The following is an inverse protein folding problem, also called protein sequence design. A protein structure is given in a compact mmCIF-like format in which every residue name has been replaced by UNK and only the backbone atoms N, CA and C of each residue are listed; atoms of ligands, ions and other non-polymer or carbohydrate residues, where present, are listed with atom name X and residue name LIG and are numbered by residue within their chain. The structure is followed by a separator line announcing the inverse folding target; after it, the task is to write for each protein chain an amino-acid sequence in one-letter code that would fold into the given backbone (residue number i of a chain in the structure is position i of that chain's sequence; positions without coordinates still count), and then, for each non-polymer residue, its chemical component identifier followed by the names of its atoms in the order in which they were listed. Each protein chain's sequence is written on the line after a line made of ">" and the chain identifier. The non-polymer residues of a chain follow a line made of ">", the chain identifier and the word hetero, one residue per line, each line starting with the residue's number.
data_IF_063684555215
#
_entry.id   IF_063684555215
#
_cell.length_a   1.000
_cell.length_b   1.000
_cell.length_c   1.000
_cell.angle_alpha   90.00
_cell.angle_beta   90.00
_cell.angle_gamma   90.00
#
_symmetry.space_group_name_H-M   'P 1'
#
loop_
_entity.id
_entity.type
_entity.pdbx_description
1 polymer ?
#
# COMPACT_ATOMS: atom_id res chain seq x y z
N UNK A 1 16.24 -38.05 -5.55
CA UNK A 1 15.38 -38.05 -4.10
C UNK A 1 14.66 -37.73 -4.60
N UNK A 2 13.32 -38.55 -4.09
CA UNK A 2 11.83 -38.32 -4.76
C UNK A 2 11.74 -37.06 -3.46
N UNK A 3 11.26 -35.82 -3.48
CA UNK A 3 10.90 -34.74 -2.70
C UNK A 3 9.47 -35.32 -2.12
N UNK A 4 9.12 -35.55 -0.84
CA UNK A 4 8.31 -35.43 0.04
C UNK A 4 7.80 -34.07 0.04
N UNK A 5 7.21 -34.18 -0.54
CA UNK A 5 5.84 -32.53 -0.33
C UNK A 5 4.68 -32.80 0.71
N UNK A 6 4.76 -31.68 1.71
CA UNK A 6 3.05 -31.40 2.53
C UNK A 6 2.13 -31.46 2.23
N UNK A 7 1.24 -31.99 2.40
CA UNK A 7 -0.41 -31.54 1.74
C UNK A 7 -0.64 -29.76 1.69
N UNK A 8 -0.32 -29.39 2.37
CA UNK A 8 -0.41 -28.10 1.91
C UNK A 8 0.45 -27.23 0.46
N UNK A 9 1.93 -28.20 0.85
CA UNK A 9 2.82 -27.58 -0.39
C UNK A 9 2.32 -28.15 -1.84
N UNK A 10 1.34 -29.65 -1.84
CA UNK A 10 0.85 -30.25 -3.09
C UNK A 10 -0.19 -29.38 -3.77
N UNK A 11 -1.14 -29.12 -2.64
CA UNK A 11 -2.29 -28.05 -3.09
C UNK A 11 -1.59 -26.83 -3.63
N UNK A 12 -0.57 -26.12 -3.29
CA UNK A 12 0.23 -25.38 -4.03
C UNK A 12 0.56 -25.38 -5.18
N UNK A 13 1.12 -26.83 -5.65
CA UNK A 13 1.61 -27.28 -6.72
C UNK A 13 0.50 -27.86 -7.49
N UNK A 14 -0.53 -28.45 -7.44
CA UNK A 14 -1.55 -28.79 -8.19
C UNK A 14 -3.03 -28.04 -8.09
N UNK A 15 -2.86 -26.52 -7.39
CA UNK A 15 -4.51 -26.12 -7.93
C UNK A 15 -4.61 -25.54 -9.23
N UNK A 16 -5.10 -25.66 -9.72
CA UNK A 16 -5.61 -24.75 -11.17
C UNK A 16 -6.58 -23.65 -10.94
N UNK A 17 -6.76 -22.71 -11.92
CA UNK A 17 -7.75 -22.18 -12.17
C UNK A 17 -8.41 -20.59 -11.35
N UNK A 18 -7.21 -20.25 -10.53
CA UNK A 18 -7.80 -19.56 -9.29
C UNK A 18 -6.74 -18.79 -8.66
N UNK A 19 -6.95 -17.86 -8.43
CA UNK A 19 -5.44 -16.73 -7.46
C UNK A 19 -4.86 -17.75 -6.12
N UNK A 20 -3.61 -17.78 -5.75
CA UNK A 20 -3.10 -18.25 -4.81
C UNK A 20 -2.07 -17.84 -3.63
N UNK A 21 -2.84 -17.31 -2.72
CA UNK A 21 -1.72 -16.47 -1.81
C UNK A 21 -1.09 -17.41 -0.79
N UNK A 22 0.26 -17.76 -1.38
CA UNK A 22 1.17 -18.39 -0.55
C UNK A 22 1.77 -17.77 1.01
N UNK A 23 1.29 -17.82 2.45
CA UNK A 23 2.17 -17.81 3.34
C UNK A 23 2.77 -18.28 4.16
N UNK A 24 4.39 -18.35 4.10
CA UNK A 24 5.22 -19.30 4.23
C UNK A 24 6.51 -18.74 5.14
N UNK A 25 6.92 -19.26 6.41
CA UNK A 25 7.95 -18.60 6.92
C UNK A 25 9.47 -18.72 6.01
N UNK A 26 10.72 -18.60 6.23
CA UNK A 26 12.00 -18.18 5.82
C UNK A 26 12.23 -19.89 5.40
N UNK A 27 13.05 -20.61 5.04
CA UNK A 27 12.89 -21.77 4.90
C UNK A 27 12.22 -23.10 4.62
N UNK A 28 10.84 -22.38 4.30
CA UNK A 28 9.69 -23.57 4.36
C UNK A 28 9.82 -23.66 3.09
N UNK A 29 10.84 -23.74 1.90
CA UNK A 29 10.56 -24.48 0.75
C UNK A 29 9.91 -23.94 -0.54
N UNK A 30 9.54 -22.70 -0.30
CA UNK A 30 8.64 -21.52 -1.03
C UNK A 30 9.75 -21.80 -2.30
N UNK A 31 10.26 -21.27 -2.74
CA UNK A 31 10.71 -21.37 -4.17
C UNK A 31 11.12 -23.07 -4.54
N UNK A 32 11.23 -24.20 -4.13
CA UNK A 32 11.16 -25.17 -4.53
C UNK A 32 9.98 -25.46 -5.22
N UNK A 33 8.92 -25.40 -4.36
CA UNK A 33 7.32 -25.39 -4.00
C UNK A 33 7.10 -25.07 -5.12
N UNK A 34 7.51 -23.34 -5.98
CA UNK A 34 7.56 -22.72 -6.91
C UNK A 34 8.08 -23.61 -8.73
N UNK A 35 9.19 -23.95 -8.35
CA UNK A 35 9.63 -24.60 -9.56
C UNK A 35 8.80 -25.78 -9.48
N UNK A 36 8.21 -26.95 -8.75
CA UNK A 36 8.22 -27.77 -9.29
C UNK A 36 6.37 -27.81 -9.91
N UNK A 37 5.65 -26.47 -9.31
CA UNK A 37 4.68 -25.70 -10.16
C UNK A 37 4.83 -25.77 -11.15
N UNK A 38 5.56 -24.90 -11.77
CA UNK A 38 6.14 -24.34 -12.86
C UNK A 38 6.23 -26.04 -13.94
N UNK A 39 7.59 -27.05 -13.31
CA UNK A 39 7.54 -27.72 -14.00
C UNK A 39 5.91 -28.62 -13.99
N UNK A 40 5.48 -29.07 -13.17
CA UNK A 40 3.87 -29.49 -13.42
C UNK A 40 3.15 -28.53 -14.41
N UNK A 41 2.90 -27.56 -14.70
CA UNK A 41 2.53 -26.85 -15.56
C UNK A 41 2.96 -27.37 -17.35
N UNK A 42 4.32 -27.14 -17.31
CA UNK A 42 4.62 -27.19 -18.73
C UNK A 42 4.86 -28.63 -18.91
N UNK A 43 4.92 -29.94 -17.86
CA UNK A 43 4.97 -31.34 -18.37
C UNK A 43 4.41 -32.32 -17.85
N UNK A 44 3.29 -31.76 -17.40
CA UNK A 44 2.39 -32.71 -16.40
C UNK A 44 1.05 -32.23 -17.06
N UNK A 45 0.51 -31.23 -16.82
CA UNK A 45 -0.89 -30.79 -17.30
C UNK A 45 -1.24 -31.05 -18.54
N UNK A 46 -2.66 -30.99 -19.00
CA UNK A 46 -2.88 -31.26 -19.77
C UNK A 46 -4.16 -30.61 -20.33
N UNK A 47 -3.96 -29.11 -21.56
CA UNK A 47 -3.10 -29.31 -22.36
C UNK A 47 -1.47 -28.91 -21.40
N UNK A 48 -0.65 -29.30 -21.70
CA UNK A 48 0.58 -28.75 -21.49
C UNK A 48 0.56 -26.67 -21.20
N UNK A 49 1.01 -26.28 -20.46
CA UNK A 49 1.34 -24.88 -21.17
C UNK A 49 3.09 -24.49 -21.24
N UNK A 50 3.27 -23.40 -22.29
CA UNK A 50 4.74 -23.58 -22.72
C UNK A 50 5.45 -22.60 -21.90
N UNK A 51 6.47 -22.69 -21.34
CA UNK A 51 7.23 -21.64 -20.19
C UNK A 51 7.59 -20.54 -20.53
N UNK A 52 7.50 -20.09 -22.21
CA UNK A 52 7.70 -18.65 -22.45
C UNK A 52 6.28 -18.17 -22.67
N UNK A 53 4.99 -18.67 -22.29
CA UNK A 53 3.84 -18.24 -22.23
C UNK A 53 3.94 -17.75 -20.47
N UNK A 54 4.77 -17.89 -19.42
CA UNK A 54 4.74 -17.84 -18.19
C UNK A 54 5.23 -16.71 -17.33
N UNK A 55 4.66 -15.75 -17.05
CA UNK A 55 5.53 -14.20 -16.62
C UNK A 55 5.81 -15.15 -15.09
N UNK A 56 7.31 -15.22 -14.71
CA UNK A 56 8.00 -15.31 -13.16
C UNK A 56 8.40 -14.30 -13.10
N UNK A 57 8.32 -13.58 -11.86
CA UNK A 57 8.71 -12.06 -11.17
C UNK A 57 9.23 -12.52 -9.76
N UNK A 58 10.56 -12.15 -9.76
CA UNK A 58 11.39 -11.73 -8.10
C UNK A 58 11.44 -10.70 -8.01
N UNK A 59 12.30 -10.72 -6.82
CA UNK A 59 12.67 -8.81 -6.22
C UNK A 59 14.13 -8.37 -6.87
N UNK A 60 14.74 -9.42 -7.23
CA UNK A 60 16.53 -9.73 -7.58
C UNK A 60 16.51 -10.25 -8.63
N UNK A 61 17.38 -9.40 -9.71
CA UNK A 61 18.00 -10.60 -10.91
C UNK A 61 18.47 -11.66 -10.53
N UNK A 62 19.35 -11.83 -9.55
CA UNK A 62 20.27 -13.38 -8.53
C UNK A 62 19.16 -13.71 -9.15
N UNK A 63 18.18 -13.58 -7.65
CA UNK A 63 16.71 -14.99 -7.47
C UNK A 63 15.90 -15.16 -8.89
N UNK A 64 16.10 -14.27 -10.16
CA UNK A 64 15.44 -14.81 -11.18
C UNK A 64 16.31 -15.61 -11.98
N UNK A 65 17.41 -15.18 -12.22
CA UNK A 65 18.43 -15.95 -12.73
C UNK A 65 18.69 -17.49 -11.91
N UNK A 66 18.69 -17.51 -10.68
CA UNK A 66 18.72 -19.15 -9.94
C UNK A 66 17.12 -19.66 -9.90
N UNK A 67 16.67 -19.18 -9.83
CA UNK A 67 15.42 -19.66 -10.53
C UNK A 67 14.85 -20.51 -12.08
N UNK A 68 15.48 -19.65 -13.00
CA UNK A 68 15.49 -19.86 -14.02
C UNK A 68 16.46 -20.82 -14.44
N UNK A 69 17.72 -20.93 -13.62
CA UNK A 69 18.24 -22.33 -13.41
C UNK A 69 17.75 -23.57 -12.89
N UNK A 70 16.87 -23.37 -11.82
CA UNK A 70 16.94 -24.46 -10.85
C UNK A 70 15.43 -24.73 -12.02
N UNK A 71 14.71 -24.66 -12.55
CA UNK A 71 13.44 -24.98 -13.92
C UNK A 71 14.02 -25.58 -15.08
N UNK A 72 15.21 -24.78 -15.51
CA UNK A 72 16.41 -25.73 -16.72
C UNK A 72 16.97 -26.92 -16.16
N UNK A 73 17.62 -26.83 -15.04
CA UNK A 73 17.95 -28.27 -14.06
C UNK A 73 16.84 -28.97 -14.04
N UNK A 74 15.41 -28.89 -13.98
CA UNK A 74 14.65 -29.85 -13.63
C UNK A 74 13.96 -30.48 -14.68
N UNK A 75 13.75 -29.77 -15.96
CA UNK A 75 13.41 -29.95 -17.42
C UNK A 75 14.39 -31.02 -17.84
N UNK A 76 15.66 -30.72 -17.92
CA UNK A 76 16.94 -31.36 -18.29
C UNK A 76 16.88 -33.00 -17.74
N UNK A 77 16.82 -32.64 -16.45
CA UNK A 77 16.62 -33.90 -15.37
C UNK A 77 15.78 -35.16 -15.84
N UNK A 78 14.05 -34.48 -16.75
CA UNK A 78 12.91 -34.98 -16.84
C UNK A 78 13.58 -35.49 -18.00
N UNK A 79 14.11 -34.55 -18.91
CA UNK A 79 14.61 -35.27 -20.47
C UNK A 79 15.27 -36.09 -20.25
N UNK A 80 16.51 -36.81 -19.69
CA UNK A 80 17.04 -37.47 -19.23
C UNK A 80 16.19 -39.03 -18.85
N UNK A 81 15.23 -38.70 -17.97
CA UNK A 81 14.15 -40.11 -17.64
C UNK A 81 13.34 -40.15 -19.26
N UNK A 82 13.34 -39.14 -19.74
CA UNK A 82 12.08 -39.31 -21.19
C UNK A 82 13.08 -38.65 -22.23
N UNK A 83 13.40 -39.59 -23.16
CA UNK A 83 14.35 -38.89 -24.07
C UNK A 83 14.01 -38.81 -25.56
N UNK A 84 13.01 -39.14 -25.46
CA UNK A 84 12.05 -39.14 -26.58
C UNK A 84 10.53 -38.23 -26.40
N UNK A 85 10.61 -37.71 -25.41
CA UNK A 85 9.47 -36.80 -25.50
C UNK A 85 9.72 -35.05 -25.79
N UNK A 86 8.94 -35.11 -27.26
CA UNK A 86 9.46 -33.68 -27.66
C UNK A 86 9.13 -32.86 -27.01
N UNK A 87 7.70 -32.71 -25.95
CA UNK A 87 7.47 -31.31 -25.07
C UNK A 87 8.73 -30.99 -24.35
N UNK A 88 9.74 -31.90 -23.50
CA UNK A 88 10.53 -31.46 -23.12
C UNK A 88 12.13 -31.34 -23.78
N UNK A 89 11.74 -31.31 -24.93
CA UNK A 89 13.09 -31.00 -25.83
C UNK A 89 12.08 -29.61 -26.29
N UNK A 90 11.37 -28.93 -26.36
CA UNK A 90 10.84 -27.74 -26.88
C UNK A 90 10.76 -27.22 -25.34
N UNK A 91 10.45 -27.82 -24.11
CA UNK A 91 10.61 -26.44 -23.19
C UNK A 91 11.73 -26.64 -22.55
N UNK A 92 13.11 -27.38 -22.96
CA UNK A 92 14.60 -27.30 -23.12
C UNK A 92 14.93 -26.06 -23.78
N UNK A 93 14.16 -25.86 -24.59
CA UNK A 93 14.89 -24.70 -25.64
C UNK A 93 14.39 -23.34 -25.33
N UNK A 94 13.04 -23.36 -24.70
CA UNK A 94 11.70 -22.38 -24.80
C UNK A 94 12.46 -21.41 -23.38
N UNK A 95 12.86 -21.98 -22.27
CA UNK A 95 13.11 -21.93 -20.59
C UNK A 95 14.66 -20.63 -20.93
N UNK A 96 15.33 -20.90 -22.34
CA UNK A 96 16.16 -19.60 -22.48
C UNK A 96 15.47 -18.11 -22.12
N UNK A 97 14.12 -17.96 -23.66
CA UNK A 97 13.65 -17.08 -23.89
C UNK A 97 12.43 -17.11 -22.79
N UNK A 98 12.02 -17.64 -22.20
CA UNK A 98 11.16 -17.60 -20.40
C UNK A 98 11.45 -16.47 -20.06
N UNK A 99 9.96 -15.66 -19.72
CA UNK A 99 9.68 -14.24 -18.75
C UNK A 99 10.12 -14.48 -17.13
N UNK A 100 11.03 -15.09 -17.14
CA UNK A 100 12.21 -15.15 -15.67
C UNK A 100 12.69 -14.03 -15.20
N UNK A 101 11.59 -13.26 -14.47
CA UNK A 101 12.82 -11.85 -14.76
C UNK A 101 11.94 -10.52 -13.38
N UNK A 102 12.86 -9.88 -12.77
CA UNK A 102 12.83 -9.15 -11.88
C UNK A 102 11.41 -7.87 -12.61
N UNK A 103 10.56 -7.31 -12.06
CA UNK A 103 9.46 -6.37 -12.18
C UNK A 103 9.60 -5.34 -12.85
N UNK A 104 10.66 -4.58 -12.59
CA UNK A 104 11.10 -3.55 -13.69
C UNK A 104 11.96 -4.04 -14.78
N UNK A 105 12.43 -5.29 -14.80
CA UNK A 105 12.52 -6.08 -16.09
C UNK A 105 12.06 -6.00 -17.01
N UNK A 106 10.72 -6.44 -16.80
CA UNK A 106 8.91 -7.23 -17.34
C UNK A 106 8.45 -6.17 -17.68
N UNK A 107 8.73 -4.83 -16.90
CA UNK A 107 8.29 -3.35 -17.55
C UNK A 107 8.93 -3.15 -18.09
N UNK A 108 10.65 -2.90 -19.05
CA UNK A 108 11.17 -2.50 -19.53
C UNK A 108 11.24 -3.04 -21.03
N UNK A 109 10.92 -4.31 -20.71
CA UNK A 109 10.84 -5.11 -21.95
C UNK A 109 9.53 -4.70 -22.69
N UNK A 110 8.13 -4.97 -21.66
CA UNK A 110 7.20 -4.02 -22.48
C UNK A 110 7.15 -2.75 -23.22
N UNK A 111 7.67 -2.13 -22.30
CA UNK A 111 8.05 -0.41 -23.07
C UNK A 111 9.05 -0.55 -24.18
N UNK A 112 10.00 -1.50 -24.04
CA UNK A 112 11.00 -1.59 -25.25
C UNK A 112 10.66 -2.30 -26.90
N UNK A 113 8.97 -2.88 -26.53
CA UNK A 113 8.51 -3.41 -27.24
C UNK A 113 7.25 -2.97 -28.15
N UNK A 114 6.68 -1.91 -27.46
CA UNK A 114 5.77 -1.02 -27.96
C UNK A 114 6.12 0.64 -27.39
N UNK A 115 7.35 0.97 -27.55
CA UNK A 115 7.78 2.52 -27.22
C UNK A 115 6.66 3.21 -28.15
N UNK A 116 6.45 2.87 -29.41
CA UNK A 116 5.91 3.58 -30.55
C UNK A 116 4.53 4.11 -30.30
N UNK A 117 3.48 3.31 -29.27
CA UNK A 117 2.40 3.71 -28.37
C UNK A 117 2.30 4.71 -27.66
N UNK A 118 3.57 5.15 -26.64
CA UNK A 118 3.87 6.34 -26.09
C UNK A 118 4.43 7.01 -26.11
N UNK A 119 4.92 7.21 -27.86
CA UNK A 119 5.43 8.25 -28.56
C UNK A 119 7.02 8.29 -27.63
N UNK A 120 7.20 7.33 -27.50
CA UNK A 120 8.61 7.10 -27.01
C UNK A 120 9.90 7.05 -27.77
N UNK A 121 11.46 7.64 -28.16
CA UNK A 121 12.30 7.61 -28.52
C UNK A 121 12.83 6.33 -28.26
N UNK A 122 13.35 5.69 -29.21
CA UNK A 122 13.71 3.72 -28.88
C UNK A 122 15.19 4.13 -28.09
N UNK A 123 15.31 5.33 -28.21
CA UNK A 123 17.44 5.49 -27.86
C UNK A 123 16.76 5.83 -26.17
N UNK A 124 15.76 5.72 -25.67
CA UNK A 124 15.91 6.21 -24.25
C UNK A 124 16.55 5.09 -23.35
N UNK A 125 16.93 6.00 -21.94
CA UNK A 125 17.60 5.01 -21.18
C UNK A 125 17.09 5.39 -19.54
N UNK A 126 17.76 4.22 -18.93
CA UNK A 126 17.48 4.59 -17.14
C UNK A 126 18.34 5.26 -17.05
N UNK A 127 18.13 6.70 -16.34
CA UNK A 127 19.16 7.75 -15.14
C UNK A 127 19.85 7.15 -14.28
N UNK A 128 20.79 7.49 -13.77
CA UNK A 128 21.71 7.25 -12.41
C UNK A 128 21.19 8.19 -11.51
N UNK A 129 21.13 7.75 -10.00
CA UNK A 129 20.13 8.69 -9.13
C UNK A 129 20.64 10.04 -8.52
N UNK A 130 22.21 10.51 -9.41
CA UNK A 130 23.04 12.03 -9.45
C UNK A 130 22.48 12.52 -10.39
N UNK A 131 22.34 12.09 -12.01
CA UNK A 131 21.92 12.66 -12.62
C UNK A 131 20.13 13.39 -12.56
N UNK A 132 19.78 11.97 -12.01
CA UNK A 132 17.94 12.37 -11.74
C UNK A 132 17.44 13.28 -10.66
N UNK A 133 18.28 13.31 -9.90
CA UNK A 133 18.31 14.27 -8.14
C UNK A 133 18.92 15.67 -9.04
N UNK A 134 19.67 15.67 -9.67
CA UNK A 134 20.34 17.54 -10.45
C UNK A 134 18.84 17.39 -11.29
N UNK A 135 18.55 17.05 -12.60
CA UNK A 135 17.30 17.24 -12.94
C UNK A 135 16.27 17.61 -12.62
N UNK A 136 15.37 16.64 -11.12
CA UNK A 136 14.43 17.36 -10.46
C UNK A 136 14.81 18.71 -9.37
N UNK A 137 16.20 18.86 -9.26
CA UNK A 137 16.31 20.74 -8.73
C UNK A 137 16.17 21.35 -9.55
N UNK A 138 16.69 21.07 -10.65
CA UNK A 138 16.49 22.33 -11.83
C UNK A 138 15.27 22.66 -12.39
N UNK A 139 14.89 21.34 -12.29
CA UNK A 139 13.20 21.52 -12.73
C UNK A 139 12.66 22.17 -11.74
N UNK A 140 12.62 21.94 -10.74
CA UNK A 140 11.96 22.58 -8.92
C UNK A 140 11.98 23.93 -9.33
N UNK A 141 13.93 24.00 -9.48
CA UNK A 141 14.07 25.60 -9.46
C UNK A 141 13.44 26.48 -10.61
N UNK A 142 13.50 25.83 -11.43
CA UNK A 142 12.43 26.96 -12.74
C UNK A 142 11.35 26.71 -12.41
N UNK A 143 10.42 25.80 -11.97
CA UNK A 143 9.07 26.15 -11.66
C UNK A 143 8.74 26.82 -10.77
N UNK A 144 9.62 27.36 -9.73
CA UNK A 144 9.16 28.11 -8.80
C UNK A 144 9.74 29.33 -9.20
N UNK A 145 10.78 29.74 -10.23
CA UNK A 145 11.15 31.02 -10.75
C UNK A 145 9.99 31.57 -11.52
N UNK A 146 8.96 31.00 -12.45
CA UNK A 146 8.44 30.80 -13.00
C UNK A 146 7.02 31.20 -12.27
N UNK A 147 6.42 31.11 -11.38
CA UNK A 147 6.34 31.09 -10.56
C UNK A 147 5.89 32.13 -10.08
N UNK A 148 7.08 32.64 -9.21
CA UNK A 148 7.60 34.48 -9.07
C UNK A 148 7.42 35.38 -9.86
N UNK A 149 7.97 35.06 -11.05
CA UNK A 149 7.97 35.94 -11.85
C UNK A 149 6.37 36.00 -12.98
N UNK A 150 5.04 35.50 -12.28
CA UNK A 150 4.02 35.54 -13.09
C UNK A 150 2.96 36.58 -12.11
N UNK A 151 2.51 37.02 -12.98
CA UNK A 151 2.08 38.54 -12.38
C UNK A 151 0.52 38.39 -11.75
N UNK A 152 -0.37 37.11 -12.02
CA UNK A 152 -1.31 36.09 -11.13
C UNK A 152 -0.68 35.42 -9.65
N UNK A 153 0.54 35.61 -9.38
CA UNK A 153 1.47 35.21 -8.54
C UNK A 153 0.64 35.03 -6.59
N UNK A 154 -0.63 35.75 -6.92
CA UNK A 154 -0.94 35.95 -5.16
C UNK A 154 -1.40 34.81 -4.32
N UNK A 155 -1.90 33.85 -5.07
CA UNK A 155 -1.96 32.41 -4.44
C UNK A 155 -0.75 31.56 -3.81
N UNK A 156 0.08 31.64 -5.14
CA UNK A 156 1.26 31.32 -4.77
C UNK A 156 2.39 31.82 -3.84
N UNK A 157 2.39 33.49 -3.50
CA UNK A 157 2.96 33.92 -2.33
C UNK A 157 2.48 33.64 -1.26
N UNK A 158 1.00 33.52 -1.11
CA UNK A 158 0.26 33.67 -0.01
C UNK A 158 0.56 31.97 0.43
N UNK A 159 1.05 31.16 -0.04
CA UNK A 159 1.29 29.72 0.66
C UNK A 159 2.53 29.79 0.65
N UNK A 160 3.71 30.34 -0.08
CA UNK A 160 5.22 30.67 0.28
C UNK A 160 5.11 31.03 1.97
N UNK A 161 4.32 32.36 2.16
CA UNK A 161 4.26 33.21 3.21
C UNK A 161 3.71 32.49 4.30
N UNK A 162 3.14 31.34 4.28
CA UNK A 162 2.11 31.17 5.38
C UNK A 162 2.86 29.80 5.86
N UNK A 163 3.68 29.17 4.85
CA UNK A 163 4.75 27.87 5.42
C UNK A 163 6.16 28.03 5.39
N UNK A 164 6.45 29.11 4.88
CA UNK A 164 8.14 29.08 4.90
C UNK A 164 8.26 30.39 6.18
N UNK A 165 9.38 30.17 6.89
CA UNK A 165 9.83 31.11 7.89
C UNK A 165 10.83 31.96 6.96
N UNK A 166 10.48 33.00 7.10
CA UNK A 166 11.50 34.31 6.64
C UNK A 166 11.62 34.40 5.22
N UNK A 167 12.44 34.95 4.33
CA UNK A 167 12.75 34.45 2.90
C UNK A 167 12.95 33.36 2.28
N UNK A 168 12.77 32.21 2.83
CA UNK A 168 13.27 31.05 2.68
C UNK A 168 12.00 30.10 1.79
N UNK A 169 11.61 29.71 0.61
CA UNK A 169 10.80 28.88 0.36
C UNK A 169 10.62 27.34 0.04
N UNK A 170 12.05 27.00 0.91
CA UNK A 170 12.53 25.63 0.75
C UNK A 170 11.53 24.36 1.63
N UNK A 171 10.81 24.91 2.46
CA UNK A 171 9.69 24.29 3.33
C UNK A 171 8.26 23.47 1.95
N UNK A 172 7.97 25.15 1.09
CA UNK A 172 7.40 24.70 0.05
C UNK A 172 7.94 23.60 -0.83
N UNK A 173 8.85 23.79 -1.29
CA UNK A 173 9.59 22.94 -1.87
C UNK A 173 9.87 21.44 -2.23
N UNK A 174 9.89 21.40 -0.56
CA UNK A 174 10.12 20.40 0.15
C UNK A 174 8.77 19.33 0.08
N UNK A 175 7.56 20.21 0.51
CA UNK A 175 5.98 19.31 -0.34
C UNK A 175 5.57 19.41 -0.97
N UNK A 176 6.36 19.85 -2.54
CA UNK A 176 6.14 19.43 -3.28
C UNK A 176 6.94 18.14 -4.03
N UNK A 177 8.25 18.21 -3.67
CA UNK A 177 9.31 17.08 -3.93
C UNK A 177 8.36 15.74 -3.04
N UNK A 178 7.86 15.60 -1.95
CA UNK A 178 7.53 15.00 -1.16
C UNK A 178 5.79 14.47 -2.04
N UNK A 179 5.19 15.39 -1.63
CA UNK A 179 4.21 14.75 -3.21
C UNK A 179 4.34 14.04 -4.52
N UNK A 180 5.43 15.17 -5.27
CA UNK A 180 5.90 14.03 -6.53
C UNK A 180 6.39 12.42 -5.94
N UNK A 181 7.40 12.50 -5.00
CA UNK A 181 7.46 11.19 -5.02
C UNK A 181 6.76 10.46 -4.45
N UNK A 182 5.49 10.57 -3.58
CA UNK A 182 4.42 9.66 -3.33
C UNK A 182 3.39 9.56 -4.83
N UNK A 183 3.22 10.35 -5.46
CA UNK A 183 2.68 10.17 -6.20
C UNK A 183 3.39 9.27 -7.58
N UNK A 184 4.28 8.99 -7.54
CA UNK A 184 5.21 8.22 -8.20
C UNK A 184 5.15 6.91 -7.38
N UNK A 185 4.42 6.78 -6.48
CA UNK A 185 4.37 5.25 -5.96
C UNK A 185 2.81 4.74 -6.14
N UNK A 186 2.05 6.16 -6.81
CA UNK A 186 0.40 5.62 -7.29
C UNK A 186 0.62 4.96 -8.66
N UNK A 187 -0.32 4.07 -8.84
CA UNK A 187 -0.80 3.37 -10.12
C UNK A 187 -0.98 4.60 -11.34
N UNK A 188 -1.54 6.04 -10.81
CA UNK A 188 -2.06 7.37 -11.83
C UNK A 188 -1.43 8.09 -11.13
N UNK A 189 -0.58 8.69 -11.06
CA UNK A 189 -0.02 9.75 -10.73
C UNK A 189 -1.02 10.87 -10.38
N UNK A 190 -1.39 11.31 -11.51
CA UNK A 190 -2.35 13.08 -11.78
C UNK A 190 -3.38 12.46 -11.04
N UNK A 191 -3.93 11.25 -11.32
CA UNK A 191 -5.49 11.11 -10.79
C UNK A 191 -4.89 10.70 -9.10
N UNK A 192 -4.26 10.89 -8.87
CA UNK A 192 -3.84 10.65 -7.24
C UNK A 192 -3.47 11.96 -6.89
N UNK A 193 -3.01 12.81 -7.11
CA UNK A 193 -2.70 14.16 -6.78
C UNK A 193 -3.94 14.95 -7.04
N UNK A 194 -4.75 15.11 -8.02
CA UNK A 194 -5.72 15.63 -7.89
C UNK A 194 -6.95 15.02 -7.03
N UNK A 195 -7.14 13.59 -6.52
CA UNK A 195 -8.18 12.88 -5.64
C UNK A 195 -7.81 13.53 -3.97
N UNK A 196 -6.22 14.20 -3.83
CA UNK A 196 -6.21 14.66 -3.07
C UNK A 196 -7.00 15.99 -3.01
N UNK A 197 -7.65 16.59 -3.73
CA UNK A 197 -8.70 17.74 -3.71
C UNK A 197 -9.86 17.73 -3.15
N UNK A 198 -10.28 16.63 -3.41
CA UNK A 198 -11.88 15.85 -3.05
C UNK A 198 -12.29 16.13 -1.59
N UNK A 199 -11.69 16.17 -0.69
CA UNK A 199 -11.88 16.88 0.89
C UNK A 199 -12.02 17.69 1.03
N UNK A 200 -11.06 18.88 -0.05
CA UNK A 200 -11.32 20.15 0.09
C UNK A 200 -12.80 21.04 -0.74
N UNK A 201 -13.48 19.85 -1.83
CA UNK A 201 -14.54 19.98 -2.66
C UNK A 201 -15.66 19.85 -1.31
N UNK A 202 -15.50 20.02 -0.21
CA UNK A 202 -16.66 19.74 0.75
C UNK A 202 -16.77 21.31 1.13
N UNK A 203 -18.59 21.43 0.90
CA UNK A 203 -18.84 22.57 1.20
C UNK A 203 -19.85 23.50 2.08
N UNK A 204 -19.53 21.87 3.15
CA UNK A 204 -20.90 22.31 4.72
C UNK A 204 -20.11 21.02 5.76
N UNK A 205 -20.11 21.98 6.76
CA UNK A 205 -19.86 20.67 8.16
C UNK A 205 -21.19 19.85 7.76
N UNK A 206 -21.87 19.84 7.36
CA UNK A 206 -22.87 18.17 7.35
C UNK A 206 -22.50 17.39 6.98
N UNK A 207 -21.76 18.02 4.93
CA UNK A 207 -21.22 17.26 4.23
C UNK A 207 -19.84 16.61 4.26
N UNK A 208 -19.30 17.78 5.51
CA UNK A 208 -18.37 16.55 6.06
C UNK A 208 -18.16 15.46 6.62
N UNK A 209 -19.26 15.97 7.94
CA UNK A 209 -19.61 14.46 9.08
C UNK A 209 -20.21 13.15 7.83
N UNK A 210 -21.16 13.42 6.70
CA UNK A 210 -21.49 12.33 5.75
C UNK A 210 -20.11 11.93 4.88
N UNK A 211 -19.11 12.52 4.77
CA UNK A 211 -17.92 12.47 3.73
C UNK A 211 -17.56 11.19 4.20
N UNK A 212 -17.31 10.10 3.27
CA UNK A 212 -16.48 8.75 3.71
C UNK A 212 -15.17 8.73 4.66
N UNK A 213 -14.49 10.09 4.64
CA UNK A 213 -12.98 9.77 5.54
C UNK A 213 -13.73 10.37 6.71
N UNK A 214 -14.74 10.86 7.41
CA UNK A 214 -15.66 10.80 8.70
C UNK A 214 -15.83 9.54 9.02
N UNK A 215 -16.30 8.86 8.00
CA UNK A 215 -17.06 7.20 8.16
C UNK A 215 -16.31 6.52 8.49
N UNK A 216 -15.36 6.31 7.85
CA UNK A 216 -13.41 5.77 7.93
C UNK A 216 -13.17 6.26 9.45
N UNK A 217 -12.75 7.37 10.03
CA UNK A 217 -12.76 7.55 11.09
C UNK A 217 -13.57 7.46 12.38
N UNK A 218 -14.45 7.22 11.74
CA UNK A 218 -15.79 6.95 13.10
C UNK A 218 -15.66 4.61 13.26
N UNK A 219 -15.76 4.43 12.11
CA UNK A 219 -15.49 2.54 11.79
C UNK A 219 -14.21 2.61 12.44
N UNK A 220 -13.41 2.83 11.86
CA UNK A 220 -12.18 2.70 12.71
C UNK A 220 -11.60 2.46 14.10
N UNK A 221 -12.48 4.12 14.89
CA UNK A 221 -12.32 4.35 16.32
C UNK A 221 -12.95 3.24 17.01
N UNK A 222 -14.79 2.90 16.28
CA UNK A 222 -15.17 1.71 17.01
C UNK A 222 -14.37 0.49 17.44
N UNK A 223 -13.15 -0.16 15.85
CA UNK A 223 -12.84 -1.29 16.15
C UNK A 223 -11.45 -1.09 17.46
N UNK A 224 -11.06 0.29 17.37
CA UNK A 224 -10.00 0.73 18.84
C UNK A 224 -10.58 0.71 19.85
N UNK A 225 -11.95 0.64 20.09
CA UNK A 225 -12.54 1.10 20.99
C UNK A 225 -13.24 -0.44 21.34
N UNK A 226 -13.73 -1.22 20.84
CA UNK A 226 -13.59 -2.72 21.45
C UNK A 226 -12.30 -3.46 21.44
N UNK A 227 -11.40 -2.79 21.12
CA UNK A 227 -9.95 -3.68 21.49
C UNK A 227 -9.70 -3.44 23.01
N UNK A 228 -10.25 -1.95 23.30
CA UNK A 228 -9.97 -1.49 24.60
C UNK A 228 -10.81 -2.09 25.58
N UNK A 229 -12.24 -2.34 25.10
CA UNK A 229 -13.44 -3.15 25.86
C UNK A 229 -12.78 -4.55 26.15
N UNK A 230 -11.69 -5.15 25.06
CA UNK A 230 -11.15 -6.54 25.29
C UNK A 230 -10.42 -6.39 26.62
N UNK A 231 -9.46 -5.60 26.11
CA UNK A 231 -8.55 -5.58 27.33
C UNK A 231 -9.14 -5.38 28.83
N UNK A 232 -9.93 -4.44 28.73
CA UNK A 232 -10.52 -4.26 30.19
C UNK A 232 -11.16 -5.53 30.29
N UNK A 233 -12.29 -6.37 29.66
CA UNK A 233 -12.56 -7.62 30.44
C UNK A 233 -11.13 -8.68 30.22
N UNK A 234 -10.46 -8.52 29.66
CA UNK A 234 -9.30 -9.73 30.16
C UNK A 234 -9.17 -8.82 31.37
N UNK A 235 -9.18 -8.49 32.29
CA UNK A 235 -8.29 -7.16 32.95
C UNK A 235 -9.62 -7.87 34.65
N UNK A 236 -10.93 -7.95 34.22
CA UNK A 236 -11.84 -8.14 34.56
C UNK A 236 -11.83 -9.57 35.21
N UNK A 237 -11.39 -10.47 33.94
CA UNK A 237 -11.56 -11.96 34.05
C UNK A 237 -10.60 -12.54 34.65
N UNK A 238 -9.56 -11.55 35.04
CA UNK A 238 -8.25 -12.11 35.78
C UNK A 238 -8.14 -11.95 37.15
N UNK A 239 -8.83 -10.50 37.14
CA UNK A 239 -9.17 -10.14 38.81
C UNK A 239 -10.20 -10.86 39.31
N UNK A 240 -11.33 -11.53 38.82
CA UNK A 240 -12.04 -12.72 38.91
C UNK A 240 -11.66 -13.84 39.66
N UNK A 241 -11.06 -14.14 38.77
CA UNK A 241 -9.76 -15.50 38.77
C UNK A 241 -8.94 -15.35 40.31
N UNK A 242 -9.04 -14.37 40.52
CA UNK A 242 -7.55 -13.82 41.68
C UNK A 242 -8.09 -13.35 43.05
N UNK A 243 -8.14 -14.63 44.03
CA UNK A 243 -8.57 -14.50 45.72
C UNK A 243 -8.33 -12.96 45.65
N UNK A 244 -9.20 -11.65 46.63
CA UNK A 244 -9.01 -10.76 47.08
C UNK A 244 -8.97 -9.48 46.17
N UNK A 245 -9.52 -9.58 44.99
CA UNK A 245 -9.49 -8.53 43.89
C UNK A 245 -10.98 -8.53 43.20
N UNK A 246 -11.51 -9.20 44.23
CA UNK A 246 -13.05 -9.16 43.67
C UNK A 246 -13.63 -7.27 43.72
N UNK A 247 -13.24 -6.38 44.37
CA UNK A 247 -13.40 -5.14 44.40
C UNK A 247 -12.81 -4.19 42.86
N UNK A 248 -11.91 -5.04 42.17
CA UNK A 248 -11.21 -4.26 41.09
C UNK A 248 -12.21 -5.44 40.15
N UNK A 249 -12.25 -6.28 39.79
CA UNK A 249 -13.24 -6.89 39.01
C UNK A 249 -14.74 -6.11 38.90
N UNK A 250 -15.65 -6.12 39.90
CA UNK A 250 -16.32 -5.16 40.26
C UNK A 250 -16.02 -3.58 39.37
N UNK A 251 -15.38 -3.13 39.97
CA UNK A 251 -14.83 -1.80 39.19
C UNK A 251 -14.74 -1.67 37.56
N UNK A 252 -13.84 -3.03 37.37
CA UNK A 252 -13.94 -2.96 35.55
C UNK A 252 -15.48 -4.08 35.24
N UNK A 253 -15.94 -3.89 36.00
CA UNK A 253 -17.39 -4.39 35.36
C UNK A 253 -17.79 -3.35 35.21
N UNK A 254 -18.04 -1.92 35.69
CA UNK A 254 -18.43 -0.73 36.10
C UNK A 254 -17.97 -0.15 34.58
N UNK A 255 -16.47 -0.39 34.75
CA UNK A 255 -15.92 0.10 33.45
C UNK A 255 -16.13 0.05 32.11
N UNK A 256 -16.49 -1.62 32.23
CA UNK A 256 -17.38 -1.71 30.58
C UNK A 256 -18.39 -1.35 30.23
N UNK A 257 -19.12 -1.62 31.48
CA UNK A 257 -20.90 -1.28 31.10
C UNK A 257 -20.70 0.15 30.40
N UNK A 258 -19.72 1.51 30.92
CA UNK A 258 -19.55 2.61 30.22
C UNK A 258 -19.65 2.38 28.49
N UNK A 259 -19.41 1.35 27.93
CA UNK A 259 -19.70 0.70 26.44
C UNK A 259 -20.72 0.97 26.28
N UNK A 260 -22.01 0.38 27.07
CA UNK A 260 -23.17 -0.21 26.96
C UNK A 260 -23.45 0.55 25.84
N UNK A 261 -24.12 0.57 24.41
CA UNK A 261 -24.73 1.00 23.97
C UNK A 261 -24.26 1.52 22.08
N UNK A 262 -22.17 2.02 22.77
CA UNK A 262 -21.64 2.11 21.88
C UNK A 262 -22.13 1.22 20.25
N UNK A 263 -22.59 0.12 19.92
CA UNK A 263 -23.33 -0.25 18.63
C UNK A 263 -24.33 0.68 17.71
N UNK A 264 -24.99 1.21 18.94
CA UNK A 264 -26.12 2.29 17.99
C UNK A 264 -25.54 3.32 17.92
N UNK A 265 -24.89 3.80 18.17
CA UNK A 265 -23.76 5.27 18.02
C UNK A 265 -24.02 5.35 16.62
N UNK A 266 -24.13 6.19 15.85
CA UNK A 266 -23.76 7.01 14.68
C UNK A 266 -23.28 8.06 14.12
N UNK A 267 -22.58 8.08 13.30
CA UNK A 267 -22.28 9.15 12.98
C UNK A 267 -20.55 10.19 13.91
N UNK A 268 -20.17 11.06 13.24
CA UNK A 268 -19.03 11.94 14.13
C UNK A 268 -19.56 11.92 15.29
N UNK A 269 -20.19 13.01 15.64
CA UNK A 269 -21.36 14.06 16.33
C UNK A 269 -21.81 12.96 17.69
N UNK A 270 -22.42 11.83 17.19
CA UNK A 270 -22.77 10.57 18.00
C UNK A 270 -21.58 10.22 18.97
N UNK A 271 -20.02 9.46 18.17
CA UNK A 271 -19.59 9.41 19.19
C UNK A 271 -18.96 10.21 20.10
N UNK A 272 -18.65 11.25 19.25
CA UNK A 272 -18.12 12.17 20.15
C UNK A 272 -18.86 12.50 21.45
N UNK A 273 -20.21 12.34 21.20
CA UNK A 273 -20.40 12.57 22.67
C UNK A 273 -20.89 11.69 23.26
N UNK A 274 -20.97 10.14 22.74
CA UNK A 274 -20.57 9.10 23.65
C UNK A 274 -19.49 9.04 24.37
N UNK A 275 -18.19 9.55 23.78
CA UNK A 275 -16.78 9.74 24.22
C UNK A 275 -16.93 10.39 25.38
N UNK A 276 -17.74 11.64 24.94
CA UNK A 276 -17.58 12.68 26.18
C UNK A 276 -18.51 12.44 27.75
N UNK A 277 -19.29 11.37 27.48
CA UNK A 277 -19.99 10.54 28.60
C UNK A 277 -18.99 9.53 29.57
N UNK A 278 -18.13 8.60 28.77
CA UNK A 278 -17.23 8.32 29.19
C UNK A 278 -16.43 8.71 30.50
N UNK A 279 -16.65 7.99 31.42
CA UNK A 279 -15.50 8.55 32.78
C UNK A 279 -15.25 7.72 33.50
N UNK A 280 -13.80 7.68 33.69
CA UNK A 280 -13.43 6.44 34.56
C UNK A 280 -13.54 6.77 35.99
N UNK A 281 -14.09 5.93 37.35
CA UNK A 281 -14.04 5.66 38.50
C UNK A 281 -12.91 5.52 39.04
N UNK A 282 -12.38 6.34 40.42
CA UNK A 282 -11.40 5.34 40.79
C UNK A 282 -11.29 3.82 41.03
N UNK A 283 -9.76 3.26 40.46
CA UNK A 283 -10.21 2.18 41.01
C UNK A 283 -10.24 1.91 42.67
N UNK A 284 -10.94 0.39 43.44
CA UNK A 284 -10.85 0.56 44.46
C UNK A 284 -9.59 0.27 45.26
N UNK A 285 -9.52 0.38 46.35
CA UNK A 285 -8.07 0.58 47.32
C UNK A 285 -8.73 -0.53 48.31
N UNK A 286 -7.27 -1.29 47.99
CA UNK A 286 -7.69 -2.90 48.57
C UNK A 286 -6.21 -2.55 49.50
N UNK A 287 -6.48 -2.12 51.22
CA UNK A 287 -5.64 -2.30 51.82
C UNK A 287 -4.70 -3.59 52.55
N UNK A 288 -5.50 -4.49 52.61
CA UNK A 288 -4.65 -5.87 52.95
C UNK A 288 -5.06 -6.50 51.83
N UNK A 289 -3.73 -7.16 50.76
CA UNK A 289 -4.04 -8.09 49.74
C UNK A 289 -3.11 -8.72 50.17
N UNK A 290 -3.29 -10.05 50.49
CA UNK A 290 -2.71 -11.33 50.75
C UNK A 290 -2.76 -12.03 49.43
N UNK A 291 -2.88 -12.37 48.52
CA UNK A 291 -2.84 -12.57 47.21
C UNK A 291 -1.52 -12.60 45.94
N UNK A 292 -1.29 -12.84 45.06
CA UNK A 292 -0.87 -12.90 44.04
C UNK A 292 -0.22 -11.10 43.32
N UNK A 293 0.33 -10.29 44.43
CA UNK A 293 0.79 -8.59 43.75
C UNK A 293 1.34 -8.79 42.51
N UNK A 294 2.31 -9.56 41.78
CA UNK A 294 2.13 -9.66 40.24
C UNK A 294 0.45 -9.79 39.55
N UNK A 295 -0.42 -10.05 40.01
CA UNK A 295 -1.08 -10.29 39.10
C UNK A 295 -2.38 -9.32 39.35
N UNK A 296 -2.36 -8.77 40.67
CA UNK A 296 -2.94 -7.43 40.95
C UNK A 296 -2.26 -5.95 40.08
N UNK A 297 -0.89 -6.42 39.90
CA UNK A 297 -0.13 -5.02 39.33
C UNK A 297 -0.47 -5.30 37.58
N UNK A 298 -0.86 -6.45 37.30
CA UNK A 298 -0.89 -6.68 36.03
C UNK A 298 -2.85 -6.56 35.38
N UNK A 299 -3.49 -6.13 36.45
CA UNK A 299 -4.72 -6.18 36.09
C UNK A 299 -4.85 -4.58 36.38
N UNK A 300 -4.09 -3.66 37.01
CA UNK A 300 -3.89 -2.36 37.61
C UNK A 300 -3.70 -1.88 35.80
N UNK A 301 -2.41 -2.57 35.39
CA UNK A 301 -2.27 -1.81 34.03
C UNK A 301 -2.49 -2.06 32.38
N UNK A 302 -3.04 -3.14 33.07
CA UNK A 302 -4.46 -3.43 31.99
C UNK A 302 -5.60 -2.57 31.35
N UNK A 303 -5.68 -2.06 33.00
CA UNK A 303 -6.68 -0.95 32.68
C UNK A 303 -6.30 0.49 32.61
N UNK A 304 -5.11 0.68 32.64
CA UNK A 304 -4.32 1.81 32.55
C UNK A 304 -3.80 1.91 31.18
N UNK A 305 -3.75 0.78 30.81
CA UNK A 305 -4.00 0.70 29.40
C UNK A 305 -4.89 1.02 27.89
N UNK A 306 -5.76 0.40 28.32
CA UNK A 306 -7.22 0.35 27.96
C UNK A 306 -7.78 2.16 28.05
N UNK A 307 -7.73 2.35 29.44
CA UNK A 307 -8.29 4.37 29.41
C UNK A 307 -7.24 5.19 28.59
N UNK A 308 -5.79 4.73 28.62
CA UNK A 308 -4.89 5.90 28.20
C UNK A 308 -5.26 5.46 26.45
N UNK A 309 -5.70 4.13 25.67
CA UNK A 309 -6.10 3.88 24.58
C UNK A 309 -7.39 4.50 23.66
N UNK A 310 -8.01 5.00 25.06
CA UNK A 310 -9.65 5.46 25.12
C UNK A 310 -9.48 6.89 25.08
N UNK A 311 -8.43 7.56 25.99
CA UNK A 311 -8.09 9.27 25.61
C UNK A 311 -7.61 9.40 24.25
N UNK A 312 -6.63 8.66 23.96
CA UNK A 312 -5.95 9.03 22.81
C UNK A 312 -6.81 8.93 21.77
N UNK A 313 -8.23 7.97 21.45
CA UNK A 313 -8.88 7.80 20.53
C UNK A 313 -9.81 9.34 20.54
N UNK A 314 -10.41 9.63 21.60
CA UNK A 314 -11.29 10.86 22.35
C UNK A 314 -10.01 11.89 21.73
N UNK A 315 -9.38 12.13 22.17
CA UNK A 315 -7.84 13.51 21.76
C UNK A 315 -7.87 13.60 20.04
N UNK A 316 -7.51 12.37 19.62
CA UNK A 316 -6.82 11.96 18.28
C UNK A 316 -7.90 12.70 17.23
N UNK A 317 -9.07 11.68 17.59
CA UNK A 317 -9.78 11.63 16.15
C UNK A 317 -11.28 12.36 16.48
N UNK A 318 -11.82 12.86 17.83
CA UNK A 318 -12.62 13.90 18.53
C UNK A 318 -12.80 14.73 19.33
N UNK A 319 -11.42 15.34 19.22
CA UNK A 319 -11.22 16.53 20.03
C UNK A 319 -11.66 17.57 19.39
N UNK A 320 -12.38 17.83 18.49
CA UNK A 320 -12.96 18.78 18.19
C UNK A 320 -13.97 18.55 16.94
N UNK A 321 -14.59 20.13 17.33
CA UNK A 321 -16.41 19.40 16.88
C UNK A 321 -16.52 19.68 14.67
N UNK A 322 -17.05 19.02 14.48
CA UNK A 322 -17.39 18.79 12.96
C UNK A 322 -17.54 20.77 12.24
N UNK A 323 -17.73 21.46 12.64
CA UNK A 323 -18.12 22.44 12.57
C UNK A 323 -16.79 23.64 12.38
N UNK A 324 -15.68 22.94 13.34
CA UNK A 324 -14.80 24.01 13.77
C UNK A 324 -13.67 22.92 12.78
N UNK A 325 -13.44 21.89 12.40
CA UNK A 325 -13.21 20.77 11.14
C UNK A 325 -13.27 21.74 10.01
N UNK A 326 -14.72 21.66 9.67
CA UNK A 326 -14.85 22.54 8.68
C UNK A 326 -14.42 23.79 8.52
N UNK A 327 -14.51 24.80 9.29
CA UNK A 327 -13.83 26.04 9.41
C UNK A 327 -11.94 26.02 9.11
N UNK A 328 -11.29 25.06 9.62
CA UNK A 328 -10.20 24.77 9.14
C UNK A 328 -9.72 24.56 8.02
N UNK A 329 -10.92 23.72 7.39
CA UNK A 329 -10.69 22.85 6.16
C UNK A 329 -10.99 23.93 5.07
N UNK A 330 -12.11 24.79 5.33
CA UNK A 330 -12.05 26.02 4.91
C UNK A 330 -10.95 26.85 4.22
N UNK A 331 -10.28 27.17 5.51
CA UNK A 331 -8.87 28.11 5.58
C UNK A 331 -8.04 27.29 5.21
N UNK A 332 -7.61 26.20 4.81
CA UNK A 332 -6.52 25.82 4.31
C UNK A 332 -6.55 24.97 2.79
N UNK A 333 -7.98 25.32 2.54
CA UNK A 333 -8.19 24.78 1.25
C UNK A 333 -7.77 25.69 -0.25
N UNK A 334 -7.30 26.91 -0.13
CA UNK A 334 -6.77 27.85 -0.99
C UNK A 334 -5.15 27.20 -1.05
N UNK A 335 -4.51 26.91 0.25
CA UNK A 335 -3.30 26.79 0.34
C UNK A 335 -2.96 24.97 -0.64
N UNK A 336 -3.83 24.48 0.04
CA UNK A 336 -3.81 23.21 -0.95
C UNK A 336 -4.00 23.01 -2.20
N UNK A 337 -5.23 23.53 -2.93
CA UNK A 337 -5.62 24.00 -4.09
C UNK A 337 -3.91 24.62 -4.84
N UNK A 338 -3.67 25.51 -4.29
CA UNK A 338 -2.00 25.75 -4.78
C UNK A 338 -1.28 25.07 -4.94
N UNK A 339 -1.04 24.28 -3.45
CA UNK A 339 0.11 22.96 -3.46
C UNK A 339 0.07 22.15 -4.39
N UNK A 340 -1.36 21.89 -4.97
CA UNK A 340 -1.58 20.19 -5.66
C UNK A 340 -1.54 21.29 -7.32
N UNK A 341 -2.19 22.31 -7.72
CA UNK A 341 -1.15 22.97 -9.01
C UNK A 341 0.02 22.99 -9.45
N UNK A 342 0.88 23.37 -7.99
CA UNK A 342 2.09 23.63 -8.04
C UNK A 342 3.29 22.09 -8.38
N UNK A 343 2.22 21.26 -7.68
CA UNK A 343 3.07 19.96 -8.05
C UNK A 343 2.74 19.16 -9.43
N UNK A 344 1.28 19.83 -9.50
CA UNK A 344 1.46 19.29 -11.28
C UNK A 344 2.40 19.74 -12.14
N UNK A 345 2.30 21.06 -11.76
CA UNK A 345 3.45 21.96 -12.74
C UNK A 345 4.51 21.43 -12.21
N UNK A 346 5.11 21.10 -11.39
CA UNK A 346 6.45 20.19 -10.98
C UNK A 346 6.68 19.33 -12.16
N UNK A 347 5.32 18.30 -11.83
CA UNK A 347 5.42 16.83 -12.53
C UNK A 347 5.37 16.91 -13.98
N UNK A 348 5.06 17.67 -14.76
CA UNK A 348 4.77 18.18 -15.89
C UNK A 348 6.19 18.61 -16.29
N UNK A 349 7.04 19.42 -15.54
CA UNK A 349 7.92 19.55 -16.02
C UNK A 349 8.95 18.93 -16.20
N UNK A 350 9.20 18.19 -15.06
CA UNK A 350 10.03 16.66 -14.81
C UNK A 350 9.99 15.83 -16.09
N UNK A 351 8.09 15.52 -16.10
CA UNK A 351 8.32 14.59 -17.77
C UNK A 351 8.63 15.29 -18.79
N UNK A 352 8.78 16.14 -18.82
CA UNK A 352 9.16 17.28 -20.07
C UNK A 352 10.59 17.57 -20.29
N UNK A 353 11.80 17.50 -19.43
CA UNK A 353 12.70 17.49 -19.00
C UNK A 353 13.30 15.82 -19.44
N UNK A 354 12.47 14.97 -18.69
CA UNK A 354 13.15 13.22 -18.89
C UNK A 354 12.99 13.16 -20.32
N UNK A 355 11.63 13.45 -20.92
CA UNK A 355 11.65 12.99 -22.11
C UNK A 355 12.80 13.85 -23.25
N UNK A 356 12.77 14.96 -22.70
CA UNK A 356 13.77 15.91 -24.13
C UNK A 356 15.33 15.53 -23.83
N UNK A 357 15.36 14.97 -22.73
CA UNK A 357 17.24 14.08 -22.19
C UNK A 357 17.40 12.22 -22.28
N UNK A 358 15.39 12.20 -23.17
CA UNK A 358 15.32 10.32 -23.36
C UNK A 358 16.21 9.68 -21.87
N UNK A 359 15.89 10.20 -20.67
CA UNK A 359 16.48 9.45 -19.50
C UNK A 359 15.26 9.50 -18.67
N UNK A 360 14.79 8.51 -18.09
CA UNK A 360 13.61 8.06 -17.65
C UNK A 360 14.29 7.26 -15.87
N UNK A 361 13.28 6.91 -15.30
CA UNK A 361 13.81 6.41 -13.92
C UNK A 361 13.13 5.30 -13.97
N UNK A 362 13.10 4.26 -12.73
CA UNK A 362 11.94 3.12 -12.81
C UNK A 362 10.91 3.16 -12.62
N UNK A 363 10.67 4.29 -12.09
CA UNK A 363 9.15 4.13 -11.78
C UNK A 363 8.69 4.95 -12.88
N UNK A 364 9.13 5.77 -13.64
CA UNK A 364 8.75 6.00 -15.05
C UNK A 364 8.43 4.82 -15.93
N UNK A 365 9.22 4.04 -16.16
CA UNK A 365 8.70 2.71 -16.54
C UNK A 365 8.14 1.88 -16.17
N UNK A 366 7.49 1.72 -14.99
CA UNK A 366 6.31 1.61 -14.30
C UNK A 366 5.49 1.79 -14.93
N UNK A 367 5.21 3.06 -14.79
CA UNK A 367 3.56 3.48 -15.76
C UNK A 367 3.80 3.54 -17.12
N UNK A 368 4.89 3.55 -17.73
CA UNK A 368 4.68 3.65 -19.30
C UNK A 368 4.39 2.28 -19.60
N UNK A 369 4.88 0.93 -18.26
CA UNK A 369 4.27 -0.17 -19.03
C UNK A 369 3.03 -0.49 -18.28
N UNK A 370 2.38 0.18 -17.41
CA UNK A 370 0.90 0.13 -17.01
C UNK A 370 -0.03 0.92 -18.03
N UNK A 371 0.52 2.55 -18.69
CA UNK A 371 -0.06 2.34 -19.68
C UNK A 371 0.09 1.96 -21.00
N UNK A 372 0.75 1.16 -21.09
CA UNK A 372 0.69 0.21 -22.17
C UNK A 372 -0.37 -1.03 -21.92
N UNK A 373 -0.50 -1.58 -20.95
CA UNK A 373 -1.16 -2.82 -20.71
C UNK A 373 -2.38 -2.68 -20.05
N UNK A 374 -2.83 -1.40 -19.04
CA UNK A 374 -3.92 -1.00 -18.49
C UNK A 374 -4.62 0.50 -19.33
N UNK A 375 -6.14 0.20 -19.24
CA UNK A 375 -6.88 1.29 -19.55
C UNK A 375 -7.27 2.55 -18.78
N UNK A 376 -6.74 3.36 -18.63
CA UNK A 376 -6.19 4.17 -17.31
C UNK A 376 -8.11 4.34 -17.04
N UNK A 377 -8.75 4.55 -17.83
CA UNK A 377 -10.66 4.99 -17.66
C UNK A 377 -10.98 4.12 -17.07
N UNK A 378 -10.74 2.56 -18.14
CA UNK A 378 -11.94 1.43 -17.61
C UNK A 378 -10.82 0.87 -16.58
N UNK A 379 -9.77 1.12 -16.35
CA UNK A 379 -8.90 -0.38 -15.74
C UNK A 379 -9.12 -1.80 -16.39
N UNK A 380 -9.66 -1.37 -17.12
CA UNK A 380 -9.00 -3.12 -17.72
C UNK A 380 -8.00 -3.05 -18.75
N UNK A 381 -7.38 -4.33 -19.10
CA UNK A 381 -6.43 -4.73 -19.90
C UNK A 381 -6.65 -4.04 -20.96
N UNK A 382 -5.59 -3.70 -21.73
CA UNK A 382 -5.75 -3.16 -23.26
C UNK A 382 -5.28 -4.58 -24.10
N UNK A 383 -5.79 -4.16 -25.39
CA UNK A 383 -4.90 -5.40 -26.55
C UNK A 383 -3.63 -5.72 -26.50
N UNK A 384 -3.09 -5.06 -26.23
CA UNK A 384 -1.71 -5.18 -25.82
C UNK A 384 -1.02 -6.04 -24.41
N UNK A 385 -2.39 -5.82 -23.70
CA UNK A 385 -1.91 -7.16 -22.70
C UNK A 385 -2.51 -8.25 -22.52
N UNK A 386 -3.59 -8.18 -23.43
CA UNK A 386 -4.28 -9.72 -23.85
C UNK A 386 -3.06 -10.44 -24.97
N UNK A 387 -2.55 -10.02 -26.04
CA UNK A 387 -1.27 -10.65 -26.58
C UNK A 387 -0.21 -10.79 -25.70
N UNK A 388 -0.18 -10.79 -24.88
CA UNK A 388 1.12 -11.65 -23.63
C UNK A 388 -0.16 -12.84 -23.01
N UNK A 389 -1.28 -12.50 -22.33
CA UNK A 389 -1.33 -13.51 -21.44
C UNK A 389 -2.67 -14.29 -22.93
N UNK A 390 -3.01 -14.19 -24.18
CA UNK A 390 -4.02 -15.05 -24.46
C UNK A 390 -2.97 -15.79 -25.57
N UNK A 391 -3.61 -17.11 -25.65
CA UNK A 391 -2.90 -17.87 -26.55
C UNK A 391 -2.84 -16.99 -28.23
N UNK A 392 -1.32 -17.25 -28.76
CA UNK A 392 -1.36 -16.90 -30.28
C UNK A 392 -2.36 -17.52 -31.56
N UNK A 393 -2.73 -16.46 -32.45
CA UNK A 393 -3.87 -17.23 -33.58
C UNK A 393 -2.90 -18.06 -34.23
N UNK A 394 -2.00 -18.11 -34.25
CA UNK A 394 -0.95 -19.52 -35.17
C UNK A 394 -1.75 -21.09 -34.13
N UNK A 395 -1.92 -20.79 -33.16
CA UNK A 395 -2.12 -21.96 -32.43
C UNK A 395 -3.85 -22.73 -32.03
N UNK A 396 -4.37 -22.01 -33.32
CA UNK A 396 -5.69 -22.27 -33.43
C UNK A 396 -5.79 -23.20 -34.59
#
# INVERSE_FOLDING_TARGET
>A
MDVKWTSEQKKVIDLRDRDILVSAAAGSGKTAVLVERIVNRICVDNPPVDIDRMLVVTFTKAAAAEMRERVSRAIDSLKEQKPDDENLQRQSTLVHNALITTIDSFCLFVVQNNFAQLNLDPDFRIGDQAELKLMLKDALAQVFEDNYAREDNEAFINLIDTYSKGRNDSAVRQMVEDIYYKAGSSSWPRKWMNSLLRLYDIKSAKQLEDSEIIKEIVDYSRVLLEEAVQELTMAKDLASATPGLEKYALTLSEDIALFDGMADVTGYVGMQEFLNKISFGRIAVIRKFDGDEKKKERVKSMRDAAKKKIDGIKQKYFGMSIELMYEQLERQRPFVKELIRLSLEFYDAMEAVKTRKRVFDFSDIEHFALRILVDEQTLEPTETCLLYTSPSPRDS
#
